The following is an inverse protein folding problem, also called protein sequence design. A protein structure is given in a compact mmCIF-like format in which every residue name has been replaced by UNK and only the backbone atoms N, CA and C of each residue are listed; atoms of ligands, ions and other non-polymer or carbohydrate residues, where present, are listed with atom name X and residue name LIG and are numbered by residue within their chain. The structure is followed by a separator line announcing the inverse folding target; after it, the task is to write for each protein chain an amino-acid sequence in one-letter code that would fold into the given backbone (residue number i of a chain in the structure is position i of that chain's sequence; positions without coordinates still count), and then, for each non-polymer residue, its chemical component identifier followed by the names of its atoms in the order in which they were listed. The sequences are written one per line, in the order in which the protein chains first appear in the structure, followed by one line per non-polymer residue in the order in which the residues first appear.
data_IF_088416410010
#
_entry.id   IF_088416410010
#
_cell.length_a   1.000
_cell.length_b   1.000
_cell.length_c   1.000
_cell.angle_alpha   90.00
_cell.angle_beta   90.00
_cell.angle_gamma   90.00
#
_symmetry.space_group_name_H-M   'P 1'
#
loop_
_entity.id
_entity.type
_entity.pdbx_description
1 polymer ?
#
# COMPACT_ATOMS: atom_id res chain seq x y z
N UNK A 1 -3.65 7.68 19.90
CA UNK A 1 -2.88 8.09 18.83
C UNK A 1 -3.58 8.92 17.49
N UNK A 2 -3.33 9.93 17.19
CA UNK A 2 -4.17 10.65 16.33
C UNK A 2 -2.97 9.56 14.57
N UNK A 3 -3.71 9.17 14.27
CA UNK A 3 -3.27 8.54 12.91
C UNK A 3 -3.91 9.24 11.42
N UNK A 4 -3.15 10.09 10.87
CA UNK A 4 -4.06 10.99 9.41
C UNK A 4 -4.54 9.99 8.45
N UNK A 5 -5.53 10.21 7.76
CA UNK A 5 -5.56 9.16 7.20
C UNK A 5 -5.78 9.71 5.75
N UNK A 6 -5.34 9.13 4.71
CA UNK A 6 -5.43 9.89 3.64
C UNK A 6 -6.60 10.08 2.60
N UNK A 7 -6.79 10.65 1.78
CA UNK A 7 -8.26 10.73 0.94
C UNK A 7 -8.32 9.54 0.66
N UNK A 8 -7.50 8.94 -0.09
CA UNK A 8 -7.60 7.44 -0.43
C UNK A 8 -8.57 6.18 0.55
N UNK A 9 -8.05 6.51 1.74
CA UNK A 9 -8.69 5.96 2.58
C UNK A 9 -9.66 6.12 3.41
N UNK A 10 -9.81 7.07 3.12
CA UNK A 10 -11.40 8.45 3.46
C UNK A 10 -12.08 8.24 2.39
N UNK A 11 -11.98 7.92 1.51
CA UNK A 11 -13.39 7.33 0.01
C UNK A 11 -12.75 6.23 -0.16
N UNK A 12 -12.38 4.98 0.05
CA UNK A 12 -12.67 4.05 -0.53
C UNK A 12 -12.36 3.14 0.60
N UNK A 13 -12.71 3.45 2.02
CA UNK A 13 -12.94 2.57 3.24
C UNK A 13 -11.38 2.41 3.66
N UNK A 14 -11.54 2.01 5.25
CA UNK A 14 -10.64 1.76 6.11
C UNK A 14 -9.98 0.16 6.09
N UNK A 15 -10.70 -0.73 5.14
CA UNK A 15 -10.66 -1.95 5.04
C UNK A 15 -9.18 -2.12 5.47
N UNK A 16 -8.26 -3.37 5.74
CA UNK A 16 -7.00 -4.03 5.61
C UNK A 16 -6.01 -3.79 4.09
N UNK A 17 -7.04 -4.59 3.20
CA UNK A 17 -6.40 -4.15 1.61
C UNK A 17 -6.15 -2.88 1.18
N UNK A 18 -7.23 -1.87 1.89
CA UNK A 18 -7.26 -0.18 1.36
C UNK A 18 -5.58 0.09 2.22
N UNK A 19 -5.28 -0.62 3.36
CA UNK A 19 -4.97 0.06 4.05
C UNK A 19 -3.35 -0.02 3.83
N UNK A 20 -2.77 -1.10 3.73
CA UNK A 20 -1.73 -1.91 2.78
C UNK A 20 -1.32 -0.88 1.61
N UNK A 21 -2.55 -1.41 0.33
CA UNK A 21 -2.45 -0.70 -0.86
C UNK A 21 -2.10 1.31 -0.39
N UNK A 22 -2.40 1.71 0.73
CA UNK A 22 -2.19 3.29 1.06
C UNK A 22 -0.68 3.47 1.25
N UNK A 23 -0.23 2.54 1.84
CA UNK A 23 1.21 2.07 2.59
C UNK A 23 2.10 2.15 1.72
N UNK A 24 1.71 1.45 0.69
CA UNK A 24 2.83 0.92 -0.36
C UNK A 24 2.87 1.94 -1.27
N UNK A 25 1.23 2.76 -1.82
CA UNK A 25 1.56 3.66 -2.63
C UNK A 25 2.49 4.75 -2.11
N UNK A 26 1.88 5.59 -1.07
CA UNK A 26 2.52 6.46 -0.46
C UNK A 26 3.97 6.30 -0.29
N UNK A 27 4.46 4.95 0.20
CA UNK A 27 6.18 4.69 0.16
C UNK A 27 6.47 3.83 -1.00
N UNK A 28 6.11 4.33 -2.24
CA UNK A 28 6.39 3.37 -3.59
C UNK A 28 7.49 3.76 -3.98
N UNK A 29 8.52 3.03 -4.56
CA UNK A 29 10.08 3.13 -5.12
C UNK A 29 11.47 2.33 -3.96
N UNK A 30 10.46 1.78 -2.86
CA UNK A 30 11.52 1.14 -1.35
C UNK A 30 10.72 -0.29 -1.56
N UNK A 31 11.72 -0.88 -1.06
CA UNK A 31 10.82 -2.36 -0.49
C UNK A 31 11.05 -2.97 0.75
N UNK A 32 10.14 -3.32 1.17
CA UNK A 32 9.98 -3.27 2.48
C UNK A 32 9.60 -4.97 2.94
N UNK A 33 9.84 -5.69 3.93
CA UNK A 33 9.27 -6.71 4.77
C UNK A 33 8.05 -7.30 4.45
N UNK A 34 7.49 -8.03 4.57
CA UNK A 34 5.89 -8.32 4.96
C UNK A 34 5.66 -7.85 6.86
N UNK A 35 6.77 -8.06 7.51
CA UNK A 35 6.25 -7.74 8.98
C UNK A 35 6.33 -6.01 9.28
N UNK A 36 7.16 -5.35 8.31
CA UNK A 36 7.33 -3.91 7.98
C UNK A 36 5.68 -3.49 7.63
N UNK A 37 5.26 -4.37 6.33
CA UNK A 37 4.30 -3.75 6.24
C UNK A 37 2.98 -3.80 6.91
N UNK A 38 2.95 -4.79 7.86
CA UNK A 38 1.87 -5.05 8.29
C UNK A 38 1.59 -3.69 9.39
N UNK A 39 3.06 -3.75 9.90
CA UNK A 39 3.30 -2.97 11.23
C UNK A 39 3.12 -1.15 10.85
N UNK A 40 3.17 -0.80 9.48
CA UNK A 40 3.07 0.33 9.44
C UNK A 40 1.46 0.99 8.55
N UNK A 41 1.20 -0.27 8.24
CA UNK A 41 -0.16 -0.11 7.63
C UNK A 41 -1.43 -0.44 8.89
N UNK A 42 -0.81 -1.08 10.29
CA UNK A 42 -1.70 -1.05 11.33
C UNK A 42 -2.53 -2.48 10.50
N UNK A 43 -2.32 -3.29 10.25
CA UNK A 43 -3.05 -4.55 9.74
C UNK A 43 -1.80 -5.53 10.65
N UNK A 44 -3.06 -6.85 11.27
CA UNK A 44 -2.22 -8.22 11.85
C UNK A 44 -1.77 -8.66 10.90
N UNK A 45 -0.69 -9.57 11.42
CA UNK A 45 0.00 -10.55 10.57
C UNK A 45 -0.60 -11.50 10.05
N UNK A 46 -2.11 -11.75 10.34
CA UNK A 46 -2.67 -13.30 10.56
C UNK A 46 -3.58 -12.58 9.01
N UNK A 47 -3.60 -11.44 9.39
CA UNK A 47 -5.01 -10.74 8.31
C UNK A 47 -3.79 -10.30 6.80
N UNK A 48 -2.61 -10.00 7.29
CA UNK A 48 -1.93 -9.38 6.22
C UNK A 48 -1.31 -10.57 4.90
N UNK A 49 -1.08 -12.30 6.02
CA UNK A 49 -0.72 -12.96 5.35
C UNK A 49 -1.87 -13.35 4.84
N UNK A 50 -3.14 -13.53 4.84
CA UNK A 50 -4.15 -13.69 4.43
C UNK A 50 -4.39 -13.36 2.87
N UNK A 51 -4.17 -11.98 3.26
CA UNK A 51 -4.61 -11.01 1.75
C UNK A 51 -2.93 -10.76 0.96
N UNK A 52 -2.07 -11.65 1.55
CA UNK A 52 -0.86 -11.46 0.60
C UNK A 52 -0.95 -12.06 -0.35
N UNK A 53 -1.44 -13.20 -0.65
CA UNK A 53 -1.30 -14.56 -1.60
C UNK A 53 -2.21 -13.25 -2.59
N UNK A 54 -3.37 -12.63 -2.53
CA UNK A 54 -3.70 -11.91 -3.79
C UNK A 54 -3.00 -10.76 -4.12
N UNK A 55 -2.35 -10.64 -3.18
CA UNK A 55 -1.40 -9.05 -3.66
C UNK A 55 -0.31 -9.69 -4.49
N UNK A 56 0.18 -10.78 -3.93
CA UNK A 56 1.22 -11.46 -4.99
C UNK A 56 0.65 -12.12 -6.95
N UNK A 57 -0.32 -13.13 -6.45
CA UNK A 57 -1.30 -13.39 -7.69
C UNK A 57 -1.29 -12.66 -8.63
N UNK A 58 -2.01 -11.22 -8.12
CA UNK A 58 -2.28 -9.67 -9.24
C UNK A 58 -1.13 -9.12 -9.38
N UNK A 59 -0.37 -9.63 -8.93
CA UNK A 59 1.31 -8.77 -9.02
C UNK A 59 1.70 -7.34 -8.77
N UNK A 60 0.87 -6.82 -7.90
CA UNK A 60 0.28 -5.82 -7.34
C UNK A 60 1.65 -5.21 -6.24
N UNK A 61 2.43 -6.82 -5.67
CA UNK A 61 3.82 -6.18 -5.28
C UNK A 61 4.47 -7.64 -6.06
N UNK A 62 5.88 -7.41 -6.29
CA UNK A 62 7.17 -7.84 -6.69
C UNK A 62 8.10 -8.16 -5.66
N UNK A 63 8.78 -9.43 -5.42
CA UNK A 63 10.05 -9.66 -4.54
C UNK A 63 10.96 -9.11 -5.29
N UNK A 64 11.60 -8.28 -4.41
CA UNK A 64 13.33 -8.18 -4.58
C UNK A 64 14.64 -8.74 -4.09
N UNK A 65 14.28 -8.48 -2.86
CA UNK A 65 15.79 -9.16 -2.31
C UNK A 65 15.39 -9.46 -0.91
N UNK A 66 16.18 -10.53 -0.67
CA UNK A 66 16.46 -10.99 0.81
C UNK A 66 17.70 -10.53 1.96
N UNK A 67 17.31 -9.99 2.98
CA UNK A 67 18.00 -9.65 3.74
C UNK A 67 18.43 -10.80 4.87
N UNK A 68 18.94 -11.31 5.30
CA UNK A 68 19.26 -12.54 6.43
C UNK A 68 17.78 -13.13 5.54
N UNK A 69 16.83 -13.54 6.52
CA UNK A 69 15.91 -14.45 6.29
C UNK A 69 14.78 -13.27 6.13
N UNK A 70 14.59 -12.30 5.57
CA UNK A 70 13.20 -11.61 5.50
C UNK A 70 13.50 -11.58 4.02
N UNK A 71 12.32 -11.86 3.46
CA UNK A 71 12.38 -11.17 1.88
C UNK A 71 11.56 -10.19 1.59
N UNK A 72 12.26 -9.37 1.18
CA UNK A 72 11.45 -7.95 0.53
C UNK A 72 10.60 -8.18 -0.64
N UNK A 73 9.79 -7.26 -0.35
CA UNK A 73 8.64 -6.67 -1.50
C UNK A 73 8.56 -5.57 -1.68
N UNK A 74 8.48 -4.29 -2.60
CA UNK A 74 8.13 -3.72 -2.95
C UNK A 74 6.67 -3.38 -4.18
N UNK A 75 6.16 -2.12 -3.99
CA UNK A 75 4.51 -2.04 -5.50
C UNK A 75 5.31 -2.47 -6.46
N UNK A 76 4.53 -2.57 -7.49
CA UNK A 76 4.95 -2.99 -8.99
C UNK A 76 4.11 -2.21 -9.51
N UNK A 77 5.10 -1.38 -10.05
CA UNK A 77 5.43 -0.14 -10.96
C UNK A 77 5.23 -0.27 -12.30
N UNK A 78 5.21 -1.87 -12.91
CA UNK A 78 5.46 -1.91 -14.25
C UNK A 78 3.73 -2.40 -14.38
N UNK A 79 3.09 -2.77 -13.09
CA UNK A 79 1.43 -3.09 -13.55
C UNK A 79 0.30 -2.42 -13.80
N UNK A 80 -0.20 -2.34 -15.32
CA UNK A 80 -0.98 -0.74 -15.56
C UNK A 80 -1.57 -0.68 -14.45
N UNK A 81 -2.66 -1.83 -13.89
CA UNK A 81 -3.63 -1.54 -12.56
C UNK A 81 -2.89 -0.62 -11.43
N UNK A 82 -1.82 -1.45 -10.95
CA UNK A 82 -1.02 -0.23 -9.78
C UNK A 82 -0.83 0.96 -10.11
N UNK A 83 -0.82 1.00 -11.31
CA UNK A 83 -0.37 2.84 -11.89
C UNK A 83 -1.79 3.48 -11.81
N UNK A 84 -3.12 2.72 -12.60
CA UNK A 84 -4.36 3.21 -12.28
C UNK A 84 -4.47 3.65 -10.78
N UNK A 85 -4.33 2.83 -10.08
CA UNK A 85 -3.99 3.35 -8.49
C UNK A 85 -3.42 4.18 -7.94
N UNK A 86 -2.31 4.52 -8.56
CA UNK A 86 -1.22 5.30 -8.06
C UNK A 86 -2.13 6.64 -8.41
N UNK A 87 -2.53 7.10 -9.99
CA UNK A 87 -3.29 7.59 -10.29
C UNK A 87 -4.97 8.36 -9.13
N UNK A 88 -5.71 6.90 -9.32
CA UNK A 88 -6.87 7.70 -8.47
C UNK A 88 -5.89 8.27 -6.72
N UNK A 89 -4.85 7.85 -6.29
CA UNK A 89 -4.63 8.52 -5.18
C UNK A 89 -3.99 9.68 -5.03
N UNK A 90 -3.20 9.77 -5.66
CA UNK A 90 -2.81 11.55 -6.33
C UNK A 90 -3.81 12.22 -6.74
N UNK A 91 -4.75 11.50 -7.62
CA UNK A 91 -6.02 12.79 -7.93
C UNK A 91 -6.70 12.98 -6.31
N UNK A 92 -7.21 11.97 -5.84
CA UNK A 92 -8.02 12.26 -5.05
C UNK A 92 -7.05 13.24 -3.89
N UNK A 93 -5.59 13.00 -3.27
CA UNK A 93 -5.03 13.77 -2.47
C UNK A 93 -5.34 15.34 -3.21
N UNK A 94 -4.82 15.70 -4.51
CA UNK A 94 -5.02 16.70 -5.13
C UNK A 94 -6.33 17.32 -5.13
N UNK A 95 -7.65 16.64 -5.01
CA UNK A 95 -9.05 17.33 -5.11
C UNK A 95 -9.32 17.75 -3.43
N UNK A 96 -8.65 17.48 -2.74
CA UNK A 96 -8.39 17.64 -0.97
C UNK A 96 -7.76 18.80 -1.09
N UNK A 97 -6.47 18.87 -2.05
CA UNK A 97 -6.03 20.01 -1.36
C UNK A 97 -6.06 21.18 -2.30
N UNK A 98 -6.86 21.27 -3.45
CA UNK A 98 -7.76 22.48 -4.05
C UNK A 98 -9.37 22.70 -3.50
N UNK A 99 -9.66 21.78 -2.27
CA UNK A 99 -10.66 22.23 -1.99
C UNK A 99 -10.17 23.66 -1.04
N UNK A 100 -9.49 23.65 -0.61
CA UNK A 100 -8.81 25.07 0.34
C UNK A 100 -8.50 26.11 -0.29
N UNK A 101 -9.02 26.37 -1.62
CA UNK A 101 -8.73 27.19 -2.44
C UNK A 101 -10.19 27.50 -3.48
#
# INVERSE_FOLDING_TARGET
MYVEQSPFIKFLGNGSNIRILNYLIKYRGLDYSMSDIARNSNVGWATLSRLWQEFVKYKIVVPTREIGKAKLFKLNEENEAVNELIGVYKRLLQQETEDYF
#
